data_IF_159703549352
#
_entry.id   IF_159703549352
#
_cell.length_a   1.000
_cell.length_b   1.000
_cell.length_c   1.000
_cell.angle_alpha   90.00
_cell.angle_beta   90.00
_cell.angle_gamma   90.00
#
_symmetry.space_group_name_H-M   'P 1'
#
loop_
_entity.id
_entity.type
_entity.pdbx_description
1 polymer ?
#
# COMPACT_ATOMS: atom_id res chain seq x y z
N UNK A 1 44.48 19.56 21.28
CA UNK A 1 43.75 18.40 21.38
C UNK A 1 44.41 17.48 20.24
N UNK A 2 44.23 16.43 20.27
CA UNK A 2 44.97 15.11 20.34
C UNK A 2 45.46 14.88 18.49
N UNK A 3 46.56 14.54 18.62
CA UNK A 3 46.96 14.05 17.60
C UNK A 3 46.11 12.95 16.88
N UNK A 4 45.90 11.89 17.86
CA UNK A 4 45.37 10.60 17.37
C UNK A 4 44.04 10.46 17.10
N UNK A 5 43.54 11.47 16.97
CA UNK A 5 41.89 11.23 15.99
C UNK A 5 42.43 11.63 14.54
N UNK A 6 43.28 11.97 14.47
CA UNK A 6 44.00 12.05 12.78
C UNK A 6 44.27 10.54 11.84
N UNK A 7 44.80 9.68 12.85
CA UNK A 7 44.92 8.20 12.33
C UNK A 7 43.77 7.36 12.11
N UNK A 8 42.39 7.47 12.20
CA UNK A 8 41.79 6.70 12.52
C UNK A 8 40.84 7.04 10.83
N UNK A 9 40.31 6.29 10.40
CA UNK A 9 39.89 6.01 9.26
C UNK A 9 38.38 5.55 9.54
N UNK A 10 38.03 5.63 10.67
CA UNK A 10 36.43 5.29 10.85
C UNK A 10 36.42 6.03 12.60
N UNK A 11 34.80 6.47 12.69
CA UNK A 11 34.42 7.20 13.41
C UNK A 11 34.86 6.10 15.00
N UNK A 12 35.11 6.23 16.12
CA UNK A 12 35.53 5.69 17.11
C UNK A 12 34.56 4.86 17.73
N UNK A 13 33.10 5.41 17.38
CA UNK A 13 31.97 4.73 18.20
C UNK A 13 31.61 3.37 17.16
N UNK A 14 31.70 3.29 15.92
CA UNK A 14 31.96 2.42 14.68
C UNK A 14 32.62 1.51 15.24
N UNK A 15 33.97 1.86 15.58
CA UNK A 15 35.31 0.93 15.53
C UNK A 15 34.29 -0.18 16.87
N UNK A 16 33.97 0.71 18.01
CA UNK A 16 33.58 -0.05 19.23
C UNK A 16 32.27 -1.28 18.63
N UNK A 17 31.64 -0.79 17.71
CA UNK A 17 30.60 -1.47 17.26
C UNK A 17 30.85 -2.52 16.65
N UNK A 18 32.07 -2.65 16.08
CA UNK A 18 32.41 -3.81 15.06
C UNK A 18 32.97 -4.67 16.32
N UNK A 19 34.16 -4.11 17.12
CA UNK A 19 34.60 -4.60 17.99
C UNK A 19 33.84 -5.82 19.14
N UNK A 20 33.02 -4.98 19.47
CA UNK A 20 31.94 -5.78 20.60
C UNK A 20 31.44 -6.86 19.92
N UNK A 21 30.69 -6.58 18.90
CA UNK A 21 30.38 -7.62 17.91
C UNK A 21 30.91 -8.97 17.53
N UNK A 22 32.25 -8.72 17.13
CA UNK A 22 33.49 -9.63 16.84
C UNK A 22 33.48 -10.50 18.76
N UNK A 23 33.76 -10.02 19.72
CA UNK A 23 34.06 -10.39 20.56
C UNK A 23 33.20 -10.88 21.04
N UNK A 24 31.85 -10.54 21.06
CA UNK A 24 30.77 -11.42 21.62
C UNK A 24 30.52 -12.52 21.30
N UNK A 25 30.93 -12.55 19.81
CA UNK A 25 30.67 -13.98 19.03
C UNK A 25 31.96 -15.22 19.56
N UNK A 26 33.18 -14.83 19.70
CA UNK A 26 34.22 -15.29 19.61
C UNK A 26 35.60 -14.56 19.61
N UNK A 27 36.73 -15.18 19.48
CA UNK A 27 38.09 -14.83 18.91
C UNK A 27 38.16 -14.45 17.85
N UNK A 28 39.17 -13.06 17.63
CA UNK A 28 39.61 -12.88 16.08
C UNK A 28 39.95 -13.96 15.27
N UNK A 29 40.14 -14.97 15.61
CA UNK A 29 40.97 -16.16 15.36
C UNK A 29 39.42 -17.09 14.62
N UNK A 30 38.78 -17.34 15.92
CA UNK A 30 37.16 -18.11 15.64
C UNK A 30 36.66 -17.16 14.22
N UNK A 31 35.98 -15.90 14.24
CA UNK A 31 35.60 -15.05 13.99
C UNK A 31 36.41 -14.70 11.94
N UNK A 32 37.42 -15.04 11.73
CA UNK A 32 38.05 -15.41 10.66
C UNK A 32 38.08 -16.64 10.14
N UNK A 33 38.08 -17.28 10.99
CA UNK A 33 37.49 -19.05 10.36
C UNK A 33 36.37 -19.00 9.78
N UNK A 34 35.43 -18.48 10.52
CA UNK A 34 34.11 -18.54 9.99
C UNK A 34 33.48 -17.31 9.17
N UNK A 35 34.13 -16.27 8.74
CA UNK A 35 34.01 -15.37 7.44
C UNK A 35 34.75 -15.13 6.72
N UNK A 36 36.04 -15.86 6.80
CA UNK A 36 37.46 -16.14 5.98
C UNK A 36 38.10 -14.80 5.24
N UNK A 37 37.61 -13.40 6.40
CA UNK A 37 38.66 -12.41 6.61
C UNK A 37 39.64 -12.73 7.47
N UNK A 38 40.70 -12.46 6.97
CA UNK A 38 41.87 -12.67 7.46
C UNK A 38 41.69 -11.91 9.23
N UNK A 39 42.77 -12.47 10.23
CA UNK A 39 42.49 -11.96 11.78
C UNK A 39 43.06 -10.64 11.41
N UNK A 40 44.44 -10.75 10.69
CA UNK A 40 44.99 -8.50 10.84
C UNK A 40 43.88 -7.96 10.12
N UNK A 41 42.99 -8.64 8.85
CA UNK A 41 41.89 -7.59 8.55
C UNK A 41 40.84 -7.12 9.41
N UNK A 42 40.47 -8.30 10.32
CA UNK A 42 39.65 -8.01 11.85
C UNK A 42 40.12 -6.87 12.49
N UNK A 43 41.71 -7.26 13.06
CA UNK A 43 41.99 -6.49 14.03
C UNK A 43 42.49 -5.42 13.16
N UNK A 44 42.67 -5.13 12.48
CA UNK A 44 42.47 -3.61 11.89
C UNK A 44 41.12 -2.87 11.92
N UNK A 45 40.76 -3.49 11.58
CA UNK A 45 38.86 -3.06 11.64
C UNK A 45 38.32 -1.92 13.08
N UNK A 46 38.45 -3.51 13.83
CA UNK A 46 38.43 -3.22 15.22
C UNK A 46 39.73 -2.29 15.84
N UNK A 47 40.53 -1.94 15.34
CA UNK A 47 41.36 -0.38 15.67
C UNK A 47 41.29 0.86 14.92
N UNK A 48 40.06 0.94 14.20
CA UNK A 48 39.94 1.91 13.23
C UNK A 48 41.19 2.24 12.01
N UNK A 49 41.86 1.17 11.78
CA UNK A 49 43.06 1.31 10.77
C UNK A 49 42.62 1.41 9.72
N UNK A 50 41.54 0.71 9.04
CA UNK A 50 40.55 0.22 7.61
C UNK A 50 39.38 0.46 7.89
N UNK A 51 38.71 1.37 6.75
CA UNK A 51 37.16 1.12 6.15
C UNK A 51 37.47 -0.72 5.97
N UNK A 52 36.09 -1.46 6.44
CA UNK A 52 35.69 -2.29 6.10
C UNK A 52 35.00 -2.18 4.68
N UNK A 53 35.73 -3.07 3.91
CA UNK A 53 34.15 -3.19 2.62
C UNK A 53 32.91 -3.81 3.19
N UNK A 54 32.14 -3.10 2.36
CA UNK A 54 30.57 -3.62 2.66
C UNK A 54 30.48 -4.94 2.52
N UNK A 55 31.73 -5.98 1.55
CA UNK A 55 31.36 -7.31 1.92
C UNK A 55 31.94 -7.96 2.62
N UNK A 56 32.83 -7.58 3.12
CA UNK A 56 33.58 -7.61 5.08
C UNK A 56 32.47 -7.62 6.08
N UNK A 57 31.83 -6.66 5.97
CA UNK A 57 30.51 -5.86 6.76
C UNK A 57 29.67 -6.83 6.72
N UNK A 58 29.07 -7.42 5.73
CA UNK A 58 28.33 -8.49 5.91
C UNK A 58 28.43 -9.74 6.29
N UNK A 59 29.52 -10.25 5.80
CA UNK A 59 30.00 -11.38 6.62
C UNK A 59 30.26 -11.51 8.14
N UNK A 60 30.31 -10.44 8.52
CA UNK A 60 30.68 -9.98 10.03
C UNK A 60 29.00 -9.90 10.69
N UNK A 61 28.56 -9.12 10.37
CA UNK A 61 26.64 -9.05 10.28
C UNK A 61 26.22 -10.42 10.46
N UNK A 62 26.37 -11.36 9.69
CA UNK A 62 25.89 -12.60 9.32
C UNK A 62 26.25 -13.60 10.63
N UNK A 63 27.36 -13.42 10.55
CA UNK A 63 28.19 -14.73 11.86
C UNK A 63 28.34 -13.87 13.21
N UNK A 64 28.17 -12.64 13.53
CA UNK A 64 27.71 -11.82 14.80
C UNK A 64 26.48 -12.01 14.99
N UNK A 65 25.14 -12.36 14.45
CA UNK A 65 23.77 -12.01 14.33
C UNK A 65 23.49 -10.48 14.65
N UNK A 66 24.05 -9.35 14.13
CA UNK A 66 23.94 -8.34 14.26
C UNK A 66 23.57 -7.44 13.20
N UNK A 67 22.59 -6.35 13.21
CA UNK A 67 22.38 -5.99 12.30
C UNK A 67 23.21 -5.29 11.58
N UNK A 68 23.55 -4.79 9.64
CA UNK A 68 24.09 -4.59 9.09
C UNK A 68 24.42 -2.89 9.59
N UNK A 69 23.27 -2.43 9.48
CA UNK A 69 23.03 -0.81 9.26
C UNK A 69 23.42 -0.26 11.22
N UNK A 70 23.01 -1.11 11.98
CA UNK A 70 23.60 -0.96 13.44
C UNK A 70 25.26 -0.99 13.65
N UNK A 71 25.58 -1.99 12.79
CA UNK A 71 27.21 -2.11 12.90
C UNK A 71 27.91 -0.81 11.92
N UNK A 72 27.88 -0.36 11.12
CA UNK A 72 27.98 0.71 10.15
C UNK A 72 27.53 1.78 10.53
N UNK A 73 26.47 2.61 10.96
CA UNK A 73 25.93 3.83 11.87
C UNK A 73 25.14 3.58 12.71
N UNK A 74 25.10 2.95 13.30
CA UNK A 74 24.67 2.69 14.98
C UNK A 74 23.33 2.48 15.38
N UNK A 75 22.72 2.85 16.40
CA UNK A 75 21.24 2.72 16.94
C UNK A 75 20.61 3.92 15.83
N UNK A 76 20.07 3.68 14.80
CA UNK A 76 19.62 4.68 13.75
C UNK A 76 18.13 5.10 13.36
N UNK A 77 17.52 4.78 15.02
CA UNK A 77 16.21 5.74 15.00
C UNK A 77 15.83 6.78 14.28
N UNK A 78 17.33 7.78 14.72
CA UNK A 78 16.68 9.16 13.93
C UNK A 78 17.60 9.34 12.41
N UNK A 79 18.08 8.51 12.11
CA UNK A 79 18.48 7.83 10.75
C UNK A 79 17.55 7.42 9.81
N UNK A 80 17.03 6.60 10.49
CA UNK A 80 15.77 5.86 9.94
C UNK A 80 14.48 6.39 9.88
N UNK A 81 14.06 7.30 10.88
CA UNK A 81 13.22 8.18 11.11
C UNK A 81 12.91 9.17 9.81
N UNK A 82 14.01 9.61 9.43
CA UNK A 82 14.41 10.30 7.97
C UNK A 82 14.52 10.00 6.93
N UNK A 83 14.93 9.20 6.93
CA UNK A 83 14.90 7.85 5.70
C UNK A 83 13.45 8.05 5.36
N UNK A 84 12.52 7.54 6.25
CA UNK A 84 10.81 6.91 5.78
C UNK A 84 10.25 8.45 5.95
N UNK A 85 10.89 9.82 6.56
CA UNK A 85 10.07 10.68 5.92
C UNK A 85 10.65 11.60 4.43
N UNK A 86 10.93 10.81 3.76
CA UNK A 86 11.82 10.89 2.65
C UNK A 86 11.09 10.15 1.54
N UNK A 87 10.29 9.14 2.34
CA UNK A 87 9.85 8.04 1.22
C UNK A 87 8.30 8.91 1.57
N UNK A 88 8.31 8.95 2.50
CA UNK A 88 6.29 9.52 2.96
C UNK A 88 6.01 10.76 2.20
N UNK A 89 6.71 11.80 3.14
CA UNK A 89 6.62 13.33 2.20
C UNK A 89 6.54 13.64 0.44
N UNK A 90 7.13 12.53 0.02
CA UNK A 90 7.02 12.33 -1.88
C UNK A 90 5.52 11.99 -2.42
N UNK A 91 4.67 10.83 -1.25
CA UNK A 91 4.01 10.24 -1.67
C UNK A 91 2.37 10.96 -1.71
N UNK A 92 1.72 11.18 -0.40
CA UNK A 92 0.76 12.48 -0.50
C UNK A 92 0.37 13.15 0.75
N UNK A 93 1.53 14.15 1.07
CA UNK A 93 1.27 14.82 2.15
C UNK A 93 1.40 14.81 4.04
N UNK A 94 0.74 15.69 4.63
CA UNK A 94 1.36 15.26 5.97
C UNK A 94 -0.22 14.58 6.81
N UNK A 95 -0.01 12.84 7.27
CA UNK A 95 -0.79 12.46 7.63
C UNK A 95 0.03 11.70 8.92
N UNK A 96 0.50 11.76 10.20
CA UNK A 96 0.70 11.56 11.20
C UNK A 96 0.76 10.65 11.66
N UNK A 97 -0.38 10.36 11.73
CA UNK A 97 -1.25 8.78 12.03
C UNK A 97 -0.82 7.84 11.30
N UNK A 98 -0.51 7.82 9.61
CA UNK A 98 -0.69 6.92 8.12
C UNK A 98 1.10 7.29 8.30
N UNK A 99 1.75 7.97 8.53
CA UNK A 99 2.92 7.90 8.72
C UNK A 99 3.80 7.21 10.00
N UNK A 100 3.27 7.26 11.17
CA UNK A 100 3.51 6.44 12.04
C UNK A 100 3.27 4.77 12.16
N UNK A 101 1.90 4.79 11.59
CA UNK A 101 1.79 3.53 10.58
C UNK A 101 2.60 2.24 10.04
N UNK A 102 3.50 3.16 9.22
CA UNK A 102 4.10 2.74 8.18
C UNK A 102 5.36 2.82 8.43
N UNK A 103 6.14 3.74 9.64
CA UNK A 103 7.19 3.44 10.69
C UNK A 103 6.64 2.04 11.19
N UNK A 104 5.52 1.52 12.20
CA UNK A 104 5.64 0.58 12.82
C UNK A 104 5.71 -0.50 11.73
N UNK A 105 4.81 -0.44 11.05
CA UNK A 105 5.14 -1.52 9.71
C UNK A 105 6.45 -1.70 9.56
N UNK A 106 7.65 -1.44 8.96
CA UNK A 106 8.69 -1.23 8.51
C UNK A 106 9.26 -1.76 9.80
N UNK A 107 9.19 -1.29 11.16
CA UNK A 107 9.89 -2.11 11.89
C UNK A 107 9.82 -3.23 12.59
N UNK A 108 8.35 -3.34 12.83
CA UNK A 108 7.48 -4.39 12.92
C UNK A 108 8.15 -5.55 12.20
N UNK A 109 8.26 -5.54 10.76
CA UNK A 109 8.93 -6.09 9.65
C UNK A 109 10.59 -6.73 10.11
N UNK A 110 10.90 -6.29 10.23
CA UNK A 110 12.51 -6.32 10.32
C UNK A 110 12.21 -7.41 11.48
N UNK A 111 11.74 -7.70 12.85
CA UNK A 111 11.85 -8.68 13.65
C UNK A 111 11.57 -10.13 13.62
N UNK A 112 10.34 -10.23 12.34
CA UNK A 112 9.51 -11.40 11.99
C UNK A 112 10.22 -12.39 11.00
N UNK A 113 10.20 -13.58 11.34
CA UNK A 113 10.62 -14.65 10.99
C UNK A 113 9.97 -14.74 9.66
N UNK A 114 10.91 -15.38 8.71
CA UNK A 114 10.49 -15.21 6.82
C UNK A 114 9.62 -15.74 6.62
N UNK A 115 8.58 -16.62 7.22
CA UNK A 115 7.54 -17.62 7.03
C UNK A 115 6.29 -16.61 7.57
N UNK A 116 6.67 -15.46 8.54
CA UNK A 116 5.61 -14.22 8.91
C UNK A 116 5.83 -13.86 7.94
N UNK A 117 6.92 -12.93 7.46
CA UNK A 117 6.98 -12.30 6.73
C UNK A 117 6.39 -12.28 5.34
N UNK A 118 6.43 -13.76 4.77
CA UNK A 118 5.87 -14.60 3.57
C UNK A 118 4.07 -14.18 4.00
N UNK A 119 3.29 -14.78 5.08
CA UNK A 119 2.08 -15.09 5.41
C UNK A 119 1.60 -12.91 5.05
N UNK A 120 2.49 -12.36 5.95
CA UNK A 120 1.77 -10.93 5.64
C UNK A 120 2.22 -10.37 4.21
N UNK A 121 2.84 -10.65 3.07
CA UNK A 121 2.87 -10.43 2.05
C UNK A 121 1.59 -11.07 1.59
N UNK A 122 1.06 -12.49 1.71
CA UNK A 122 -0.44 -13.18 0.97
C UNK A 122 -1.20 -12.09 1.74
N UNK A 123 -1.27 -11.99 2.85
CA UNK A 123 -2.55 -10.90 3.44
C UNK A 123 -2.01 -9.64 2.78
N UNK A 124 -1.04 -8.29 2.79
CA UNK A 124 -1.53 -7.63 2.19
C UNK A 124 -2.01 -7.52 0.32
N UNK A 125 -1.44 -8.28 -0.44
CA UNK A 125 -2.06 -8.74 -1.75
C UNK A 125 -3.36 -8.82 -1.71
N UNK A 126 -3.84 -9.69 -0.62
CA UNK A 126 -5.31 -9.98 -0.68
C UNK A 126 -5.75 -8.86 -0.39
N UNK A 127 -5.84 -8.27 0.45
CA UNK A 127 -6.12 -6.63 0.72
C UNK A 127 -6.32 -5.82 -0.45
N UNK A 128 -5.17 -5.53 -0.57
CA UNK A 128 -5.32 -4.91 -2.55
C UNK A 128 -5.93 -5.18 -3.26
N UNK A 129 -6.23 -6.80 -3.64
CA UNK A 129 -7.37 -7.15 -4.39
C UNK A 129 -8.68 -7.03 -4.68
N UNK A 130 -8.88 -7.24 -2.86
CA UNK A 130 -10.05 -6.98 -2.66
C UNK A 130 -10.57 -4.96 -2.55
N UNK A 131 -9.70 -4.47 -1.84
CA UNK A 131 -10.09 -3.07 -2.10
C UNK A 131 -10.20 -2.76 -3.73
N UNK A 132 -9.48 -3.28 -4.70
CA UNK A 132 -9.49 -2.71 -5.84
C UNK A 132 -10.79 -3.20 -6.43
N UNK A 133 -10.88 -4.41 -6.40
CA UNK A 133 -12.18 -5.39 -6.67
C UNK A 133 -13.41 -4.52 -6.42
N UNK A 134 -13.67 -4.19 -5.00
CA UNK A 134 -14.86 -3.50 -4.41
C UNK A 134 -14.58 -1.89 -4.82
N UNK A 135 -13.32 -1.25 -4.96
CA UNK A 135 -13.76 0.21 -5.79
C UNK A 135 -14.66 -0.20 -6.80
N UNK A 136 -13.80 -0.82 -7.72
CA UNK A 136 -14.24 -1.14 -9.20
C UNK A 136 -15.72 -1.14 -9.19
N UNK A 137 -16.85 -2.17 -8.39
CA UNK A 137 -17.56 -2.43 -8.01
C UNK A 137 -18.13 -1.29 -7.86
N UNK A 138 -18.03 -0.29 -6.87
CA UNK A 138 -18.78 0.76 -6.39
C UNK A 138 -18.85 1.69 -7.29
N UNK A 139 -17.39 2.25 -8.19
CA UNK A 139 -16.92 2.84 -9.63
C UNK A 139 -18.07 2.43 -9.97
N UNK A 140 -18.47 1.56 -10.89
CA UNK A 140 -19.59 0.49 -12.07
C UNK A 140 -20.36 1.38 -11.20
N UNK A 141 -21.11 0.65 -9.75
CA UNK A 141 -22.48 1.00 -9.30
C UNK A 141 -22.67 2.55 -9.83
N UNK A 142 -21.63 3.69 -8.86
CA UNK A 142 -22.08 4.52 -8.88
C UNK A 142 -21.90 5.67 -10.56
N UNK A 143 -21.54 4.95 -11.63
CA UNK A 143 -21.11 5.62 -13.18
C UNK A 143 -22.75 5.35 -13.37
N UNK A 144 -23.36 4.00 -13.45
CA UNK A 144 -24.54 3.25 -13.82
C UNK A 144 -25.95 4.25 -13.13
N UNK A 145 -25.96 4.88 -11.51
CA UNK A 145 -26.47 5.48 -11.04
C UNK A 145 -26.61 6.86 -11.52
N UNK A 146 -25.23 7.47 -12.29
CA UNK A 146 -25.29 8.50 -12.90
C UNK A 146 -25.91 8.58 -13.81
N UNK A 147 -25.62 7.51 -14.77
CA UNK A 147 -26.50 7.42 -16.29
C UNK A 147 -27.76 7.16 -15.93
N UNK A 148 -28.44 6.66 -15.34
CA UNK A 148 -29.82 6.31 -14.35
C UNK A 148 -29.90 7.77 -14.00
N UNK A 149 -30.04 8.24 -13.82
CA UNK A 149 -29.86 9.52 -13.20
C UNK A 149 -30.14 10.96 -14.39
N UNK A 150 -29.62 11.02 -15.52
CA UNK A 150 -29.11 11.63 -16.70
C UNK A 150 -30.39 11.32 -17.59
N UNK A 151 -30.95 9.93 -17.55
CA UNK A 151 -31.94 9.52 -18.10
C UNK A 151 -33.43 9.78 -17.61
N UNK A 152 -33.13 9.81 -16.67
CA UNK A 152 -34.89 10.27 -15.90
C UNK A 152 -34.59 12.03 -15.60
N UNK A 153 -33.92 12.66 -16.00
CA UNK A 153 -33.65 14.20 -16.00
C UNK A 153 -33.62 14.63 -14.93
N UNK A 154 -32.67 13.49 -13.94
CA UNK A 154 -32.48 14.17 -12.70
C UNK A 154 -31.14 15.09 -12.04
N UNK A 155 -31.01 15.71 -12.62
CA UNK A 155 -30.26 17.02 -12.62
C UNK A 155 -29.50 16.93 -11.84
N UNK A 156 -29.76 17.37 -10.64
CA UNK A 156 -29.21 17.77 -9.32
C UNK A 156 -28.58 16.53 -8.91
N UNK A 157 -29.02 15.44 -8.86
CA UNK A 157 -28.64 14.49 -8.28
C UNK A 157 -27.33 13.77 -9.14
N UNK A 158 -27.57 13.76 -10.63
CA UNK A 158 -26.72 13.64 -11.49
C UNK A 158 -25.46 14.33 -11.34
N UNK A 159 -25.49 15.43 -10.88
CA UNK A 159 -24.67 16.48 -10.58
C UNK A 159 -23.22 16.10 -9.35
N UNK A 160 -24.29 15.79 -8.35
CA UNK A 160 -23.71 15.22 -7.12
C UNK A 160 -22.74 13.72 -7.25
N UNK A 161 -23.48 12.81 -7.67
CA UNK A 161 -22.67 11.82 -8.37
C UNK A 161 -21.43 11.19 -9.59
N UNK A 162 -21.47 12.86 -10.39
CA UNK A 162 -20.69 13.27 -11.02
C UNK A 162 -19.22 13.82 -9.88
N UNK A 163 -19.53 14.47 -9.68
CA UNK A 163 -18.40 15.25 -8.36
C UNK A 163 -17.92 13.93 -7.40
N UNK A 164 -18.58 13.06 -7.16
CA UNK A 164 -18.06 12.26 -6.17
C UNK A 164 -17.28 11.60 -6.92
N UNK A 165 -17.55 10.60 -8.28
CA UNK A 165 -16.67 9.69 -9.39
C UNK A 165 -15.30 10.78 -9.61
N UNK A 166 -15.42 12.18 -9.89
CA UNK A 166 -13.92 12.79 -9.98
C UNK A 166 -13.62 12.54 -8.61
N UNK A 167 -14.31 13.18 -7.43
CA UNK A 167 -13.14 13.34 -6.75
C UNK A 167 -12.44 12.11 -5.51
N UNK A 168 -13.54 11.27 -5.86
CA UNK A 168 -13.25 9.72 -4.88
C UNK A 168 -13.16 8.36 -5.60
N UNK A 169 -12.88 8.81 -7.43
CA UNK A 169 -12.42 7.38 -8.05
C UNK A 169 -11.66 7.97 -9.12
N UNK A 170 -11.67 9.55 -9.19
CA UNK A 170 -10.47 9.58 -10.20
C UNK A 170 -11.41 9.42 -11.95
N UNK A 171 -12.26 9.47 -11.80
CA UNK A 171 -12.66 9.80 -13.13
C UNK A 171 -12.30 11.69 -13.49
N UNK A 172 -12.16 11.58 -15.09
CA UNK A 172 -12.40 12.86 -16.12
C UNK A 172 -13.43 13.23 -16.17
N UNK A 173 -13.51 15.05 -16.29
CA UNK A 173 -14.82 15.21 -16.76
C UNK A 173 -15.45 14.70 -18.17
N UNK A 174 -13.94 14.45 -18.93
CA UNK A 174 -14.18 13.91 -20.35
C UNK A 174 -14.86 12.28 -20.28
N UNK A 175 -14.44 11.78 -19.60
CA UNK A 175 -15.05 10.26 -19.42
C UNK A 175 -16.55 9.97 -18.52
N UNK A 176 -17.24 11.06 -18.20
CA UNK A 176 -18.12 11.48 -18.31
C UNK A 176 -19.36 12.69 -18.28
N UNK A 177 -18.56 12.89 -19.96
CA UNK A 177 -19.15 13.94 -20.53
C UNK A 177 -20.40 12.53 -21.48
N UNK A 178 -21.31 13.70 -21.76
CA UNK A 178 -22.45 12.96 -22.76
C UNK A 178 -22.14 12.05 -23.82
N UNK A 179 -20.90 12.33 -24.72
CA UNK A 179 -20.73 11.78 -26.28
C UNK A 179 -19.60 10.20 -25.60
N UNK A 180 -19.45 10.50 -24.33
CA UNK A 180 -18.51 8.99 -23.87
C UNK A 180 -19.62 8.19 -23.45
N UNK A 181 -20.45 8.56 -22.51
CA UNK A 181 -21.35 7.28 -22.01
C UNK A 181 -22.42 7.88 -23.13
N UNK A 182 -22.82 7.71 -24.50
CA UNK A 182 -23.94 8.02 -25.21
C UNK A 182 -24.34 6.71 -25.32
N UNK A 183 -23.29 5.78 -25.62
CA UNK A 183 -23.61 4.39 -25.85
C UNK A 183 -24.27 3.39 -24.21
N UNK A 184 -23.80 3.54 -23.50
CA UNK A 184 -24.31 3.38 -22.19
C UNK A 184 -25.66 3.63 -21.59
N UNK A 185 -25.76 5.19 -21.63
CA UNK A 185 -27.24 5.34 -21.70
C UNK A 185 -28.39 5.30 -22.97
N UNK A 186 -27.67 5.10 -24.03
CA UNK A 186 -28.79 3.97 -25.21
C UNK A 186 -29.11 2.84 -24.62
N UNK A 187 -27.96 1.89 -24.09
CA UNK A 187 -28.13 0.57 -23.64
C UNK A 187 -29.40 0.19 -22.09
N UNK A 188 -28.60 1.64 -21.22
CA UNK A 188 -29.44 1.38 -20.17
C UNK A 188 -31.30 1.90 -20.38
N UNK A 189 -31.61 2.94 -21.46
CA UNK A 189 -32.69 3.35 -21.82
C UNK A 189 -33.22 1.73 -22.29
N UNK A 190 -32.36 1.02 -23.20
CA UNK A 190 -33.01 -0.19 -23.45
C UNK A 190 -33.54 -0.96 -22.67
N UNK A 191 -32.64 -1.57 -21.62
CA UNK A 191 -32.95 -2.07 -20.55
C UNK A 191 -34.29 -1.60 -19.77
N UNK A 192 -33.93 -0.46 -18.87
CA UNK A 192 -35.36 0.10 -18.25
C UNK A 192 -36.60 0.16 -19.09
N UNK A 193 -36.78 0.45 -20.54
CA UNK A 193 -38.26 0.00 -20.97
C UNK A 193 -38.60 -1.35 -21.34
N UNK A 194 -37.40 -2.46 -21.39
CA UNK A 194 -37.87 -3.89 -21.19
C UNK A 194 -38.42 -3.97 -19.67
N UNK A 195 -37.60 -3.47 -18.54
CA UNK A 195 -37.91 -3.67 -17.50
C UNK A 195 -39.66 -3.17 -16.99
N UNK A 196 -39.69 -2.02 -17.78
CA UNK A 196 -40.99 -1.53 -17.72
C UNK A 196 -42.24 -2.00 -18.23
N UNK A 197 -41.52 -2.94 -19.39
CA UNK A 197 -43.19 -3.63 -20.04
C UNK A 197 -42.81 -4.81 -19.59
N UNK A 198 -42.14 -5.47 -18.85
CA UNK A 198 -42.19 -6.57 -17.85
C UNK A 198 -43.35 -6.13 -17.17
N UNK A 199 -42.75 -4.89 -16.34
CA UNK A 199 -43.92 -5.45 -14.98
C UNK A 199 -45.06 -4.46 -15.66
N UNK A 200 -45.41 -4.24 -16.72
CA UNK A 200 -46.46 -3.80 -17.55
C UNK A 200 -47.53 -5.13 -17.66
N UNK A 201 -46.59 -6.06 -17.95
CA UNK A 201 -46.92 -7.33 -18.27
C UNK A 201 -47.61 -8.33 -17.03
N UNK A 202 -46.74 -8.17 -16.23
CA UNK A 202 -46.71 -8.90 -14.39
C UNK A 202 -48.29 -8.07 -14.42
N UNK A 203 -48.20 -6.99 -14.10
CA UNK A 203 -49.53 -6.33 -13.22
C UNK A 203 -50.87 -5.95 -14.30
N UNK A 204 -50.43 -6.67 -16.00
CA UNK A 204 -51.38 -7.07 -16.36
C UNK A 204 -52.07 -8.71 -15.99
N UNK A 205 -51.36 -9.84 -15.95
CA UNK A 205 -51.30 -10.59 -15.44
C UNK A 205 -51.87 -11.21 -14.03
N UNK A 206 -51.70 -9.98 -13.07
CA UNK A 206 -52.18 -9.98 -11.48
C UNK A 206 -53.53 -9.51 -11.79
N UNK A 207 -53.84 -8.31 -12.64
CA UNK A 207 -55.22 -7.50 -12.51
C UNK A 207 -56.54 -8.45 -13.56
N UNK A 208 -55.80 -9.59 -14.21
CA UNK A 208 -56.61 -10.53 -15.02
C UNK A 208 -57.02 -11.61 -13.91
N UNK A 209 -55.67 -12.01 -13.24
CA UNK A 209 -55.65 -13.08 -12.03
C UNK A 209 -57.21 -12.52 -10.77
N UNK A 210 -56.87 -11.18 -10.50
CA UNK A 210 -57.70 -10.38 -9.61
C UNK A 210 -58.80 -10.50 -10.04
N UNK A 211 -59.74 -10.41 -11.18
CA UNK A 211 -60.43 -10.11 -11.66
C UNK A 211 -61.24 -8.59 -11.78
N UNK A 212 -60.13 -7.51 -11.97
CA UNK A 212 -60.59 -6.68 -11.58
C UNK A 212 -61.30 -5.78 -12.74
N UNK A 213 -61.45 -6.83 -13.64
CA UNK A 213 -61.85 -6.30 -15.06
C UNK A 213 -63.23 -6.30 -14.99
N UNK A 214 -64.18 -5.79 -14.35
CA UNK A 214 -65.76 -5.06 -14.65
C UNK A 214 -65.74 -3.94 -14.39
N UNK A 215 -65.99 -3.38 -15.25
CA UNK A 215 -66.98 -1.77 -15.09
C UNK A 215 -67.82 -2.41 -15.94
N UNK A 216 -69.30 -2.44 -14.76
CA UNK A 216 -70.56 -2.27 -15.37
C UNK A 216 -70.84 -1.11 -16.47
N UNK A 217 -71.41 -1.94 -17.71
CA UNK A 217 -72.23 -1.48 -18.90
C UNK A 217 -73.28 -0.83 -17.90
N UNK A 218 -73.77 0.38 -18.63
CA UNK A 218 -74.70 0.74 -18.51
C UNK A 218 -76.20 -0.15 -18.91
N UNK A 219 -76.82 0.37 -17.43
CA UNK A 219 -78.27 -0.02 -17.83
C UNK A 219 -79.25 1.43 -17.38
N UNK A 220 -79.47 1.97 -18.22
CA UNK A 220 -80.95 2.86 -17.92
C UNK A 220 -81.18 3.62 -17.29
#
# INVERSE_FOLDING_TARGET
MNSLENELMLDPKQVQRFKSAILERGTYEEVSELTEISVSTLKRICAGKTDPKLSDVVKIAKITNKNLNDLIYGDTREQQIEAVKSFVSALNGIDEDTDEAYRTIIWQLSGLYKEDIQALSTQVQALKSYREKQRASERASLRSAYISHLINEQTVAANKIKQELIESYGFSEEELSGAEIEYEVIAEKKKAEREKRKRLEEAEELNKALGWNKHPKSQQ
#
